data_IF_555153907826
#
_entry.id   IF_555153907826
#
_cell.length_a   1.000
_cell.length_b   1.000
_cell.length_c   1.000
_cell.angle_alpha   90.00
_cell.angle_beta   90.00
_cell.angle_gamma   90.00
#
_symmetry.space_group_name_H-M   'P 1'
#
loop_
_entity.id
_entity.type
_entity.pdbx_description
1 polymer ?
#
# COMPACT_ATOMS: atom_id res chain seq x y z
N UNK A 1 -18.54 6.67 -21.07
CA UNK A 1 -16.96 6.54 -21.57
C UNK A 1 -16.10 6.10 -20.46
N UNK A 2 -15.19 5.25 -20.91
CA UNK A 2 -14.40 4.62 -19.74
C UNK A 2 -13.01 4.85 -20.25
N UNK A 3 -12.07 4.93 -19.15
CA UNK A 3 -10.81 4.60 -18.93
C UNK A 3 -10.08 3.05 -18.96
N UNK A 4 -9.33 2.97 -19.62
CA UNK A 4 -8.79 2.13 -19.47
C UNK A 4 -7.55 1.34 -19.01
N UNK A 5 -6.42 1.96 -18.18
CA UNK A 5 -4.98 1.85 -18.17
C UNK A 5 -3.93 0.28 -17.71
N UNK A 6 -3.66 -0.30 -19.38
CA UNK A 6 -2.85 -1.30 -18.84
C UNK A 6 -1.13 -1.35 -18.82
N UNK A 7 -0.65 -1.43 -17.86
CA UNK A 7 0.84 -1.51 -17.94
C UNK A 7 1.28 -2.69 -17.97
N UNK A 8 1.72 -3.11 -18.90
CA UNK A 8 2.70 -4.46 -18.91
C UNK A 8 3.69 -4.76 -18.14
N UNK A 9 4.98 -3.46 -17.59
CA UNK A 9 5.74 -4.26 -16.57
C UNK A 9 5.54 -3.63 -15.81
N UNK A 10 6.02 -2.06 -15.11
CA UNK A 10 6.39 -1.32 -13.97
C UNK A 10 5.38 -0.07 -14.21
N UNK A 11 4.59 0.77 -13.16
CA UNK A 11 4.50 1.88 -13.23
C UNK A 11 4.80 2.33 -11.97
N UNK A 12 5.81 3.37 -12.17
CA UNK A 12 6.33 4.29 -11.05
C UNK A 12 4.83 5.97 -10.73
N UNK A 13 4.71 6.36 -10.33
CA UNK A 13 4.02 7.65 -9.98
C UNK A 13 4.69 8.31 -9.05
N UNK A 14 5.26 9.93 -9.40
CA UNK A 14 5.25 10.75 -8.62
C UNK A 14 4.61 11.62 -8.24
N UNK A 15 4.48 12.36 -7.55
CA UNK A 15 3.55 13.82 -7.09
C UNK A 15 4.03 14.39 -6.14
N UNK A 16 4.46 15.73 -7.16
CA UNK A 16 5.37 16.84 -6.45
C UNK A 16 4.67 17.37 -5.34
N UNK A 17 3.27 17.42 -4.79
CA UNK A 17 2.24 17.82 -4.08
C UNK A 17 1.21 16.78 -3.78
N UNK A 18 -0.18 17.01 -4.15
CA UNK A 18 -1.37 16.41 -3.30
C UNK A 18 -1.68 15.31 -4.19
N UNK A 19 -2.53 14.61 -3.72
CA UNK A 19 -3.26 13.73 -4.37
C UNK A 19 -4.18 13.35 -3.89
N UNK A 20 -5.82 13.91 -4.57
CA UNK A 20 -6.99 14.12 -4.00
C UNK A 20 -7.88 13.09 -5.35
N UNK A 21 -8.33 11.78 -4.71
CA UNK A 21 -9.22 10.81 -5.07
C UNK A 21 -10.58 11.13 -4.78
N UNK A 22 -11.45 11.25 -5.23
CA UNK A 22 -13.02 10.54 -5.46
C UNK A 22 -13.46 9.70 -6.12
N UNK A 23 -13.85 9.18 -5.51
CA UNK A 23 -14.57 7.57 -6.54
C UNK A 23 -16.31 8.05 -5.77
N UNK A 24 -17.10 8.08 -6.88
CA UNK A 24 -18.17 8.03 -6.57
C UNK A 24 -19.13 6.98 -6.43
N UNK A 25 -18.38 5.69 -7.01
CA UNK A 25 -18.67 4.52 -6.70
C UNK A 25 -17.80 3.69 -6.11
N UNK A 26 -17.72 2.32 -6.48
CA UNK A 26 -16.82 1.45 -5.69
C UNK A 26 -15.06 1.95 -6.10
N UNK A 27 -14.11 1.81 -5.52
CA UNK A 27 -13.52 1.31 -5.43
C UNK A 27 -12.54 -0.46 -5.30
N UNK A 28 -12.00 -1.11 -5.83
CA UNK A 28 -11.61 -2.15 -5.75
C UNK A 28 -10.07 -2.17 -5.84
N UNK A 29 -9.68 -3.09 -5.01
CA UNK A 29 -8.09 -3.14 -5.12
C UNK A 29 -7.58 -4.73 -4.88
N UNK A 30 -6.89 -5.36 -5.97
CA UNK A 30 -6.11 -6.75 -5.95
C UNK A 30 -4.67 -6.82 -6.28
N UNK A 31 -4.23 -6.94 -4.96
CA UNK A 31 -2.78 -7.07 -4.98
C UNK A 31 -2.00 -8.90 -5.00
N UNK A 32 -1.66 -8.59 -6.05
CA UNK A 32 -0.97 -10.52 -5.80
C UNK A 32 -0.07 -10.65 -5.05
N UNK A 33 0.91 -9.77 -5.28
CA UNK A 33 2.26 -9.85 -4.37
C UNK A 33 1.85 -9.25 -3.37
N UNK A 34 3.24 -8.22 -2.30
CA UNK A 34 2.88 -7.66 -1.00
C UNK A 34 2.55 -6.01 -1.34
N UNK A 35 2.00 -5.92 -0.29
CA UNK A 35 1.36 -4.54 -0.73
C UNK A 35 2.28 -3.74 0.93
N UNK A 36 2.90 -3.18 0.49
CA UNK A 36 3.82 -1.69 1.75
C UNK A 36 3.36 -0.88 1.44
N UNK A 37 2.96 -0.71 3.16
CA UNK A 37 2.54 0.95 2.62
C UNK A 37 2.86 1.83 3.91
N UNK A 38 3.52 3.02 3.86
CA UNK A 38 4.48 3.96 5.07
C UNK A 38 3.37 5.03 4.78
N UNK A 39 3.16 5.81 6.04
CA UNK A 39 2.75 7.35 6.51
C UNK A 39 3.99 7.72 7.21
N UNK A 40 4.47 9.13 6.66
CA UNK A 40 5.33 9.42 7.90
C UNK A 40 4.22 10.54 8.55
N UNK A 41 3.64 10.76 7.78
CA UNK A 41 2.76 11.72 8.66
C UNK A 41 1.67 11.03 10.04
N UNK A 42 0.55 11.17 9.95
CA UNK A 42 -0.74 11.06 10.31
C UNK A 42 -1.91 10.26 9.37
N UNK A 43 -2.16 8.70 10.01
CA UNK A 43 -3.54 8.40 8.90
C UNK A 43 -4.82 8.44 9.82
N UNK A 44 -5.77 8.91 9.07
CA UNK A 44 -6.55 9.03 9.61
C UNK A 44 -8.20 8.17 8.48
N UNK A 45 -9.05 7.55 9.16
CA UNK A 45 -9.79 6.50 8.50
C UNK A 45 -11.33 6.70 8.85
N UNK A 46 -12.36 6.53 7.95
CA UNK A 46 -13.72 6.56 8.83
C UNK A 46 -14.22 5.89 7.31
N UNK A 47 -15.25 4.84 8.32
CA UNK A 47 -15.86 4.15 7.74
C UNK A 47 -17.24 4.02 7.91
N UNK A 48 -18.11 4.60 7.51
CA UNK A 48 -19.61 4.84 7.97
C UNK A 48 -20.45 3.73 8.21
N UNK A 49 -20.49 2.31 7.37
CA UNK A 49 -20.40 1.47 7.48
C UNK A 49 -19.60 0.08 8.21
N UNK A 50 -19.60 -0.86 8.01
CA UNK A 50 -19.16 -2.35 8.18
C UNK A 50 -17.39 -2.19 8.09
N UNK A 51 -16.51 -2.42 8.49
CA UNK A 51 -14.94 -2.54 8.28
C UNK A 51 -14.63 -3.98 8.80
N UNK A 52 -14.62 -5.15 7.32
CA UNK A 52 -14.34 -6.63 7.58
C UNK A 52 -13.13 -6.57 7.77
N UNK A 53 -11.98 -7.31 8.99
CA UNK A 53 -10.73 -7.04 8.64
C UNK A 53 -10.36 -8.22 9.05
N UNK A 54 -9.92 -9.19 7.81
CA UNK A 54 -9.17 -10.82 7.75
C UNK A 54 -7.60 -10.79 7.34
N UNK A 55 -7.28 -11.53 8.73
CA UNK A 55 -5.69 -11.91 8.48
C UNK A 55 -5.63 -13.54 8.68
N UNK A 56 -4.90 -14.12 7.56
CA UNK A 56 -5.19 -15.21 7.62
C UNK A 56 -3.69 -16.08 8.49
N UNK A 57 -2.36 -15.00 8.56
CA UNK A 57 -1.41 -15.21 8.88
C UNK A 57 -1.94 -14.24 10.52
N UNK A 58 -0.36 -13.77 10.92
CA UNK A 58 -0.35 -13.26 12.05
C UNK A 58 -0.69 -11.77 12.04
N UNK A 59 -1.46 -11.09 13.33
CA UNK A 59 -1.20 -9.60 13.20
C UNK A 59 -0.39 -9.38 14.38
N UNK A 60 0.24 -7.68 13.89
CA UNK A 60 1.07 -7.25 14.73
C UNK A 60 0.35 -6.12 15.15
N UNK A 61 0.49 -5.53 16.30
CA UNK A 61 0.44 -4.46 16.78
C UNK A 61 1.14 -3.96 17.48
N UNK A 62 1.65 -2.68 16.90
CA UNK A 62 3.00 -1.95 17.62
C UNK A 62 2.15 -0.39 18.26
N UNK A 63 1.70 0.06 19.26
CA UNK A 63 1.13 1.17 19.48
C UNK A 63 2.44 1.47 20.46
N UNK A 64 2.59 3.13 19.83
CA UNK A 64 3.90 4.00 20.81
C UNK A 64 3.40 4.53 22.31
N UNK A 65 2.29 5.32 22.55
CA UNK A 65 1.36 5.40 23.37
C UNK A 65 0.00 4.98 23.82
N UNK A 66 -0.72 4.90 23.02
CA UNK A 66 -2.51 4.18 23.89
C UNK A 66 -2.73 2.96 22.75
N UNK A 67 -4.05 1.98 23.06
CA UNK A 67 -4.64 1.57 22.30
C UNK A 67 -6.02 1.71 22.71
N UNK A 68 -6.58 2.28 22.51
CA UNK A 68 -8.28 3.01 22.49
C UNK A 68 -8.86 2.48 21.87
N UNK A 69 -10.21 2.05 22.55
CA UNK A 69 -11.00 0.99 21.62
C UNK A 69 -12.36 1.26 22.31
N UNK A 70 -13.49 1.85 21.66
CA UNK A 70 -14.96 2.12 22.03
C UNK A 70 -16.17 1.00 20.92
N UNK A 71 -16.87 0.49 21.63
CA UNK A 71 -17.28 -0.29 20.69
C UNK A 71 -19.10 -0.19 21.75
N UNK A 72 -20.05 0.33 20.27
CA UNK A 72 -21.67 0.16 20.88
C UNK A 72 -22.09 -0.70 21.88
N UNK A 73 -21.99 -2.05 21.60
CA UNK A 73 -22.87 -2.91 21.99
C UNK A 73 -21.62 -3.84 22.82
N UNK A 74 -20.48 -4.32 21.74
CA UNK A 74 -19.87 -6.11 22.48
C UNK A 74 -18.07 -5.28 21.71
N UNK A 75 -17.33 -5.83 22.85
CA UNK A 75 -16.11 -6.22 22.57
C UNK A 75 -15.67 -8.17 22.82
N UNK A 76 -15.40 -8.71 21.93
CA UNK A 76 -15.48 -9.68 21.78
C UNK A 76 -14.21 -10.14 21.39
N UNK A 77 -13.51 -10.93 21.99
CA UNK A 77 -11.99 -11.21 21.97
C UNK A 77 -12.05 -13.25 22.21
N UNK A 78 -11.93 -13.75 21.33
CA UNK A 78 -11.83 -14.93 20.78
C UNK A 78 -10.88 -15.51 20.62
N UNK A 79 -9.33 -16.51 21.71
CA UNK A 79 -8.44 -16.97 21.18
C UNK A 79 -8.88 -18.22 21.19
N UNK A 80 -7.78 -19.65 20.26
CA UNK A 80 -8.03 -20.58 20.76
C UNK A 80 -7.74 -21.41 21.32
N UNK A 81 -6.73 -20.64 22.42
CA UNK A 81 -5.77 -21.51 23.24
C UNK A 81 -4.81 -20.83 24.27
N UNK A 82 -4.70 -19.40 24.41
CA UNK A 82 -4.29 -18.74 25.08
C UNK A 82 -4.72 -16.94 24.67
N UNK A 83 -5.04 -16.36 25.94
CA UNK A 83 -5.26 -15.21 25.92
C UNK A 83 -4.38 -14.36 27.13
N UNK A 84 -3.40 -13.70 26.70
CA UNK A 84 -2.37 -13.03 27.64
C UNK A 84 -2.30 -11.51 27.73
N UNK A 85 -2.71 -11.12 28.89
CA UNK A 85 -2.98 -9.55 29.27
C UNK A 85 -1.69 -9.53 29.95
N UNK A 86 -0.91 -8.65 29.89
CA UNK A 86 0.57 -7.56 31.16
C UNK A 86 0.04 -6.43 30.64
N UNK A 87 0.72 -6.03 31.97
CA UNK A 87 0.38 -4.23 32.41
C UNK A 87 1.63 -4.02 33.13
N UNK A 88 2.10 -3.32 33.47
CA UNK A 88 3.47 -3.02 34.10
C UNK A 88 2.92 -2.24 35.58
N UNK A 89 1.81 -1.67 35.38
CA UNK A 89 1.45 -0.48 36.16
C UNK A 89 0.22 -1.65 37.38
N UNK A 90 -0.98 -1.72 35.87
CA UNK A 90 -1.90 -2.06 36.66
C UNK A 90 -2.92 -2.66 35.48
N UNK A 91 -3.62 -3.57 35.86
CA UNK A 91 -4.91 -3.85 35.12
C UNK A 91 -6.26 -4.30 35.99
N UNK A 92 -6.95 -3.32 35.16
CA UNK A 92 -8.52 -3.46 35.77
C UNK A 92 -9.57 -3.73 34.75
N UNK A 93 -10.43 -4.65 34.97
CA UNK A 93 -11.25 -4.65 34.52
C UNK A 93 -12.99 -4.18 35.32
N UNK A 94 -14.06 -3.30 34.45
CA UNK A 94 -15.19 -2.60 35.31
C UNK A 94 -16.26 -3.58 34.59
N UNK A 95 -17.19 -3.50 35.06
CA UNK A 95 -18.59 -3.88 34.61
C UNK A 95 -19.74 -3.41 35.87
N UNK A 96 -20.50 -2.55 35.20
CA UNK A 96 -21.92 -1.93 35.93
C UNK A 96 -20.54 -1.35 37.59
N UNK A 97 -21.55 -1.98 38.41
CA UNK A 97 -20.93 -1.37 39.84
C UNK A 97 -19.57 -2.37 40.30
N UNK A 98 -18.94 -3.27 39.92
CA UNK A 98 -18.03 -4.86 39.94
C UNK A 98 -16.55 -4.07 39.67
N UNK A 99 -15.57 -4.32 40.06
CA UNK A 99 -14.39 -4.48 39.11
C UNK A 99 -13.19 -5.53 39.98
N UNK A 100 -12.09 -5.47 38.72
CA UNK A 100 -11.62 -6.48 39.22
C UNK A 100 -10.17 -5.53 39.05
N UNK A 101 -9.21 -5.56 40.02
CA UNK A 101 -7.99 -4.57 39.99
C UNK A 101 -7.01 -5.24 40.21
N UNK A 102 -5.60 -5.32 39.41
CA UNK A 102 -4.53 -6.11 40.11
C UNK A 102 -3.35 -5.02 40.09
N UNK A 103 -2.61 -4.58 40.86
CA UNK A 103 -1.41 -3.86 40.82
C UNK A 103 -1.02 -4.21 42.12
N UNK A 104 0.16 -3.18 42.14
CA UNK A 104 1.37 -3.41 42.81
C UNK A 104 1.04 -4.21 44.43
N UNK A 105 0.16 -3.24 45.14
CA UNK A 105 -0.83 -3.99 46.12
C UNK A 105 -1.17 -5.79 46.05
N UNK A 106 -1.66 -6.25 45.15
CA UNK A 106 -2.08 -7.57 44.93
C UNK A 106 -3.38 -7.46 43.73
N UNK A 107 -4.27 -8.16 44.22
CA UNK A 107 -5.40 -8.39 43.55
C UNK A 107 -6.68 -7.71 44.39
N UNK A 108 -7.79 -6.85 44.45
CA UNK A 108 -8.56 -6.07 44.65
C UNK A 108 -9.91 -6.74 43.49
N UNK A 109 -10.93 -7.15 44.50
CA UNK A 109 -12.07 -7.19 44.10
C UNK A 109 -13.18 -6.63 44.86
N UNK A 110 -13.97 -5.82 44.10
CA UNK A 110 -15.14 -5.23 44.38
C UNK A 110 -17.06 -4.88 43.53
N UNK A 111 -17.83 -5.57 44.37
CA UNK A 111 -19.08 -5.69 43.92
C UNK A 111 -20.45 -5.76 44.65
N UNK A 112 -21.31 -5.62 44.56
CA UNK A 112 -22.89 -6.03 45.56
C UNK A 112 -22.80 -7.34 45.69
N UNK A 113 -22.16 -8.72 45.11
CA UNK A 113 -21.92 -10.28 45.35
C UNK A 113 -20.61 -10.37 45.17
N UNK A 114 -19.96 -11.25 45.67
CA UNK A 114 -18.70 -11.43 44.97
C UNK A 114 -19.10 -13.37 45.02
N UNK A 115 -19.31 -13.87 43.99
CA UNK A 115 -19.14 -15.50 43.82
C UNK A 115 -18.03 -16.10 43.77
N UNK A 116 -17.78 -16.63 44.60
CA UNK A 116 -16.34 -17.40 44.62
C UNK A 116 -16.82 -19.09 44.73
N UNK A 117 -17.10 -19.48 43.65
CA UNK A 117 -16.90 -21.01 43.71
C UNK A 117 -18.41 -21.18 43.63
N UNK A 118 -18.94 -20.77 43.06
CA UNK A 118 -20.66 -20.50 43.46
C UNK A 118 -21.55 -19.83 42.46
N UNK A 119 -22.24 -20.63 41.40
CA UNK A 119 -22.95 -20.55 40.53
C UNK A 119 -22.35 -19.74 39.41
N UNK A 120 -23.25 -19.36 38.16
CA UNK A 120 -23.12 -18.25 37.06
C UNK A 120 -23.04 -18.84 35.94
N UNK A 121 -23.55 -18.35 34.96
CA UNK A 121 -22.96 -18.44 33.74
C UNK A 121 -21.95 -17.96 33.04
N UNK A 122 -21.38 -18.38 32.10
CA UNK A 122 -20.48 -17.20 31.04
C UNK A 122 -21.28 -16.86 30.31
N UNK A 123 -20.87 -15.16 29.85
CA UNK A 123 -21.67 -15.03 28.84
C UNK A 123 -21.13 -15.59 27.35
N UNK A 124 -21.97 -15.15 26.13
CA UNK A 124 -21.53 -15.80 25.10
C UNK A 124 -21.73 -14.49 24.00
N UNK A 125 -20.45 -14.28 23.24
CA UNK A 125 -20.32 -13.43 22.63
C UNK A 125 -20.63 -13.60 20.99
N UNK A 126 -21.24 -12.76 20.17
CA UNK A 126 -21.94 -13.22 18.63
C UNK A 126 -21.24 -13.65 17.91
N UNK A 127 -19.87 -13.45 18.27
CA UNK A 127 -18.61 -14.28 17.49
C UNK A 127 -17.76 -13.14 16.00
N UNK A 128 -16.94 -13.64 15.42
CA UNK A 128 -16.43 -12.78 13.97
C UNK A 128 -17.03 -13.07 12.80
N UNK A 129 -17.60 -12.40 12.49
CA UNK A 129 -18.03 -12.72 10.83
C UNK A 129 -17.63 -11.71 9.84
N UNK A 130 -16.60 -12.36 9.52
CA UNK A 130 -15.61 -11.32 8.46
C UNK A 130 -16.13 -11.53 7.12
N UNK A 131 -16.36 -10.51 5.91
CA UNK A 131 -16.44 -10.61 5.45
C UNK A 131 -15.61 -10.41 4.42
N UNK A 132 -15.52 -11.13 2.94
CA UNK A 132 -14.20 -11.35 1.90
C UNK A 132 -14.16 -9.66 1.09
N UNK A 133 -13.24 -9.17 0.78
CA UNK A 133 -13.42 -8.36 -0.31
C UNK A 133 -13.76 -9.04 -1.56
N UNK A 134 -14.56 -8.14 -2.34
CA UNK A 134 -14.49 -8.36 -4.13
C UNK A 134 -13.41 -8.17 -4.65
N UNK A 135 -13.15 -8.88 -5.56
CA UNK A 135 -12.26 -8.92 -6.58
C UNK A 135 -12.28 -7.18 -7.68
N UNK A 136 -11.49 -6.53 -8.32
CA UNK A 136 -11.51 -5.95 -9.01
C UNK A 136 -12.43 -6.58 -10.62
N UNK A 137 -12.84 -6.11 -11.76
CA UNK A 137 -13.30 -6.60 -12.53
C UNK A 137 -11.67 -6.52 -13.39
N UNK A 138 -11.44 -7.75 -14.05
CA UNK A 138 -10.00 -8.01 -14.92
C UNK A 138 -10.37 -7.04 -16.64
N UNK A 139 -9.69 -6.62 -16.84
CA UNK A 139 -10.03 -6.08 -18.10
C UNK A 139 -9.80 -7.09 -18.88
N UNK A 140 -10.90 -7.54 -19.80
CA UNK A 140 -10.98 -8.40 -20.98
C UNK A 140 -10.22 -7.63 -21.78
N UNK A 141 -8.53 -8.05 -21.83
CA UNK A 141 -8.20 -8.19 -23.45
C UNK A 141 -6.71 -7.47 -23.12
N UNK A 142 -5.76 -8.48 -23.06
CA UNK A 142 -4.45 -8.57 -23.97
C UNK A 142 -3.96 -10.29 -24.46
N UNK A 143 -4.62 -10.93 -24.86
CA UNK A 143 -4.50 -12.02 -25.64
C UNK A 143 -4.77 -12.21 -27.29
N UNK A 144 -5.55 -11.19 -27.31
CA UNK A 144 -5.46 -11.37 -28.95
C UNK A 144 -3.87 -10.71 -29.43
N UNK A 145 -3.33 -12.08 -30.00
CA UNK A 145 -2.16 -11.68 -30.82
C UNK A 145 -2.89 -10.60 -31.87
N UNK A 146 -2.79 -9.66 -31.79
CA UNK A 146 -2.84 -8.94 -33.44
C UNK A 146 -1.47 -8.94 -33.85
N UNK A 147 -1.35 -10.06 -34.68
CA UNK A 147 -0.25 -10.68 -35.82
C UNK A 147 0.22 -8.79 -35.93
N UNK A 148 1.86 -8.95 -36.36
CA UNK A 148 2.43 -7.54 -36.80
C UNK A 148 1.45 -7.14 -37.73
N UNK A 149 1.42 -5.59 -37.82
CA UNK A 149 0.61 -4.80 -38.95
C UNK A 149 1.69 -4.79 -40.17
N UNK A 150 1.60 -5.08 -41.11
CA UNK A 150 2.42 -5.36 -41.86
C UNK A 150 2.79 -3.76 -41.93
N UNK A 151 4.49 -3.37 -41.83
CA UNK A 151 4.42 -2.09 -42.18
C UNK A 151 4.63 -1.96 -43.38
N UNK A 152 3.61 -0.62 -43.70
CA UNK A 152 3.93 -0.23 -45.11
C UNK A 152 5.49 -0.33 -45.31
N UNK A 153 6.25 -0.71 -46.61
CA UNK A 153 7.73 -0.76 -47.60
C UNK A 153 7.64 1.35 -47.40
N UNK A 154 8.05 1.27 -46.81
CA UNK A 154 8.29 2.89 -47.06
C UNK A 154 9.58 2.80 -47.86
N UNK A 155 9.50 3.46 -48.89
CA UNK A 155 10.68 3.76 -50.12
C UNK A 155 12.32 4.14 -49.14
N UNK A 156 13.41 4.29 -49.28
CA UNK A 156 14.76 4.71 -48.59
C UNK A 156 14.55 6.56 -48.95
N UNK A 157 14.46 6.85 -47.90
CA UNK A 157 14.28 8.68 -47.87
C UNK A 157 15.04 9.39 -48.58
N UNK A 158 14.79 10.05 -50.17
CA UNK A 158 15.94 10.56 -50.76
C UNK A 158 17.18 11.06 -50.70
N UNK A 159 17.03 11.25 -48.62
CA UNK A 159 18.58 11.93 -48.53
C UNK A 159 19.56 11.32 -47.26
N UNK A 160 19.07 9.68 -47.85
CA UNK A 160 19.68 8.77 -47.30
C UNK A 160 21.00 8.36 -48.22
N UNK A 161 22.14 8.11 -47.78
CA UNK A 161 23.66 7.71 -48.37
C UNK A 161 23.73 6.52 -47.57
N UNK A 162 23.33 5.57 -47.47
CA UNK A 162 23.50 3.93 -46.80
C UNK A 162 25.14 4.10 -46.49
N UNK A 163 25.78 4.31 -48.22
CA UNK A 163 27.30 3.95 -48.23
C UNK A 163 28.06 4.77 -47.17
N UNK A 164 27.99 6.26 -47.45
CA UNK A 164 28.49 7.17 -46.51
C UNK A 164 27.86 7.05 -45.03
N UNK A 165 26.90 6.54 -44.23
CA UNK A 165 26.50 5.95 -43.42
C UNK A 165 27.39 5.20 -42.78
N UNK A 166 27.34 3.90 -43.37
CA UNK A 166 28.49 2.61 -43.03
C UNK A 166 29.73 2.85 -42.95
N UNK A 167 30.44 3.47 -43.61
CA UNK A 167 31.90 4.09 -43.90
C UNK A 167 31.87 4.95 -42.47
N UNK A 168 31.57 5.98 -42.50
CA UNK A 168 31.26 7.08 -41.21
C UNK A 168 31.31 6.01 -39.94
N UNK A 169 30.50 5.16 -39.80
CA UNK A 169 30.37 4.24 -38.80
C UNK A 169 31.65 3.18 -38.32
N UNK A 170 32.74 3.18 -39.66
CA UNK A 170 33.41 2.11 -39.53
C UNK A 170 35.06 3.22 -39.14
N UNK A 171 34.90 4.37 -39.61
CA UNK A 171 35.80 5.24 -39.64
C UNK A 171 35.36 6.23 -38.25
N UNK A 172 34.55 5.40 -37.55
CA UNK A 172 34.17 5.98 -36.01
C UNK A 172 33.88 7.62 -35.82
N UNK A 173 33.24 7.98 -36.83
CA UNK A 173 33.20 9.81 -36.63
C UNK A 173 31.46 10.06 -36.97
N UNK A 174 31.02 10.62 -36.28
CA UNK A 174 29.42 11.26 -36.59
C UNK A 174 29.34 11.85 -37.15
N UNK A 175 28.12 11.72 -37.89
CA UNK A 175 27.97 12.51 -39.68
C UNK A 175 27.23 13.71 -38.96
N UNK A 176 27.10 14.52 -38.13
CA UNK A 176 26.32 15.54 -37.38
C UNK A 176 27.30 16.78 -37.43
N UNK A 177 26.83 17.68 -37.41
CA UNK A 177 27.93 18.94 -37.54
C UNK A 177 27.46 19.30 -35.88
N UNK A 178 27.12 18.92 -34.90
CA UNK A 178 26.94 19.32 -33.72
C UNK A 178 27.30 19.12 -32.77
N UNK A 179 28.62 18.48 -32.84
CA UNK A 179 29.78 17.99 -32.03
C UNK A 179 31.20 18.12 -32.54
N UNK A 180 31.37 19.07 -32.61
CA UNK A 180 33.20 19.46 -32.95
C UNK A 180 33.32 19.74 -31.43
N UNK A 181 34.20 19.10 -30.42
CA UNK A 181 35.22 19.47 -29.41
C UNK A 181 35.72 20.52 -29.70
N UNK A 182 35.59 21.48 -28.92
CA UNK A 182 36.58 22.65 -29.23
C UNK A 182 37.69 22.51 -28.04
N UNK A 183 39.15 22.39 -28.23
CA UNK A 183 40.15 22.96 -27.54
C UNK A 183 41.59 23.24 -28.12
N UNK A 184 41.53 24.65 -28.09
CA UNK A 184 41.63 25.95 -26.94
C UNK A 184 42.72 26.80 -27.45
N UNK A 185 42.50 28.03 -26.53
CA UNK A 185 43.60 29.43 -27.46
C UNK A 185 44.53 29.37 -27.03
N UNK A 186 45.54 30.02 -27.40
CA UNK A 186 46.42 31.13 -27.30
C UNK A 186 47.21 31.65 -28.02
N UNK A 187 47.39 33.19 -28.60
CA UNK A 187 47.57 33.46 -29.34
C UNK A 187 49.32 34.06 -30.12
N UNK A 188 49.49 34.60 -30.78
CA UNK A 188 50.85 35.66 -31.31
C UNK A 188 50.14 36.63 -32.05
N UNK A 189 50.83 37.90 -31.82
CA UNK A 189 50.53 38.50 -32.95
C UNK A 189 51.48 39.18 -33.83
N UNK A 190 51.37 40.30 -34.33
CA UNK A 190 52.28 40.96 -35.58
C UNK A 190 51.73 40.66 -36.60
N UNK A 191 51.72 41.75 -37.90
CA UNK A 191 51.91 42.87 -37.82
C UNK A 191 51.49 43.49 -39.68
N UNK A 192 50.85 44.40 -39.19
CA UNK A 192 50.43 45.65 -40.03
C UNK A 192 48.96 46.37 -40.32
#
# INVERSE_FOLDING_TARGET
RDLVLDTGHDRTECIGHDSHLTVAGNRFDHIRGSRHHTVAGEKRERVAQDHSFHVSGSLHLKMGRAWLSESGTELHIKAGQKVVLEAGAEITLKAGGSFVKIDASGVALAGAAIKLNAGGSPGRGAGATVRTPERPELVAGAAETVGPESLAEVGQRPNADPEAQIRALQDGKALTAICSADTEPAGRGSDA
#
